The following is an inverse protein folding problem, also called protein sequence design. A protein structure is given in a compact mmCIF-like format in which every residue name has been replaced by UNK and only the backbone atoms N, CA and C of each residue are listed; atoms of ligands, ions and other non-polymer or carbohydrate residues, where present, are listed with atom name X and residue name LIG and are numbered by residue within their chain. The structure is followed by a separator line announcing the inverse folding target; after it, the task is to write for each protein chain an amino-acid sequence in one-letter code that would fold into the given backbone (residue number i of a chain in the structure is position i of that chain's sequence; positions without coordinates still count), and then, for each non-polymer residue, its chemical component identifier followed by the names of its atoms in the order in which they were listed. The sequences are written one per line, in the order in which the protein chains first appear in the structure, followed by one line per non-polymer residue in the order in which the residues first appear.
data_IF_985064939345
#
_entry.id   IF_985064939345
#
_cell.length_a   1.000
_cell.length_b   1.000
_cell.length_c   1.000
_cell.angle_alpha   90.00
_cell.angle_beta   90.00
_cell.angle_gamma   90.00
#
_symmetry.space_group_name_H-M   'P 1'
#
loop_
_entity.id
_entity.type
_entity.pdbx_description
1 polymer ?
#
# COMPACT_ATOMS: atom_id res chain seq x y z
N UNK A 1 -17.47 21.84 70.25
CA UNK A 1 -15.44 21.37 69.49
C UNK A 1 -16.02 21.27 68.51
N UNK A 2 -15.73 21.44 67.38
CA UNK A 2 -15.78 21.65 65.64
C UNK A 2 -14.60 21.21 65.09
N UNK A 3 -14.95 19.70 64.74
CA UNK A 3 -13.63 18.56 63.80
C UNK A 3 -13.69 19.52 62.09
N UNK A 4 -12.80 20.51 61.73
CA UNK A 4 -12.83 19.89 60.51
C UNK A 4 -11.69 19.35 60.02
N UNK A 5 -12.06 18.20 58.93
CA UNK A 5 -11.04 17.48 58.13
C UNK A 5 -9.69 18.46 57.15
N UNK A 6 -8.60 18.02 57.30
CA UNK A 6 -7.51 18.50 56.67
C UNK A 6 -7.36 17.94 55.10
N UNK A 7 -8.14 18.16 53.97
CA UNK A 7 -7.74 17.47 52.71
C UNK A 7 -6.43 17.96 52.27
N UNK A 8 -5.63 16.89 52.10
CA UNK A 8 -3.90 17.12 51.76
C UNK A 8 -4.10 16.82 49.71
N UNK A 9 -4.23 17.58 49.14
CA UNK A 9 -4.04 17.44 48.08
C UNK A 9 -2.76 16.91 47.70
N UNK A 10 -2.14 15.95 47.62
CA UNK A 10 -1.00 16.09 46.36
C UNK A 10 -0.69 15.88 44.64
N UNK A 11 -0.10 16.88 44.81
CA UNK A 11 -0.32 17.39 43.00
C UNK A 11 1.21 16.62 42.34
N UNK A 12 0.50 14.88 41.62
CA UNK A 12 1.46 14.51 41.15
C UNK A 12 1.80 15.28 40.23
N UNK A 13 3.24 15.94 39.44
CA UNK A 13 3.57 16.83 38.48
C UNK A 13 3.89 15.45 37.38
N UNK A 14 3.36 15.14 36.35
CA UNK A 14 3.57 14.13 35.67
C UNK A 14 4.45 15.56 34.65
N UNK A 15 5.59 14.89 34.75
CA UNK A 15 6.79 14.94 33.81
C UNK A 15 7.20 14.78 31.95
N UNK A 16 6.07 15.85 31.76
CA UNK A 16 5.86 15.97 30.21
C UNK A 16 7.34 15.70 29.81
N UNK A 17 7.92 14.56 28.95
CA UNK A 17 9.42 14.14 28.57
C UNK A 17 8.58 15.45 27.22
N UNK A 18 9.66 15.73 26.81
CA UNK A 18 9.82 16.63 26.28
C UNK A 18 10.53 16.21 25.30
N UNK A 19 9.77 15.55 24.09
CA UNK A 19 10.27 15.51 22.63
C UNK A 19 10.81 16.89 22.43
N UNK A 20 12.04 16.48 22.14
CA UNK A 20 13.10 17.43 21.14
C UNK A 20 12.60 18.00 19.89
N UNK A 21 12.99 19.28 19.34
CA UNK A 21 12.65 19.81 18.35
C UNK A 21 12.02 18.88 17.23
N UNK A 22 11.33 18.43 16.11
CA UNK A 22 11.32 17.70 15.17
C UNK A 22 12.87 17.67 14.30
N UNK A 23 13.04 16.42 13.90
CA UNK A 23 14.23 16.78 13.46
C UNK A 23 14.46 17.15 11.65
N UNK A 24 15.29 17.81 11.60
CA UNK A 24 15.18 18.61 10.36
C UNK A 24 15.16 17.85 9.44
N UNK A 25 14.39 17.67 8.09
CA UNK A 25 14.61 16.20 7.12
C UNK A 25 15.86 16.14 6.36
N UNK A 26 16.19 15.01 6.01
CA UNK A 26 17.83 15.44 5.28
C UNK A 26 17.46 14.43 4.16
N UNK A 27 17.57 14.23 2.98
CA UNK A 27 17.81 13.17 1.37
C UNK A 27 18.67 11.98 2.22
N UNK A 28 17.91 11.03 1.39
CA UNK A 28 18.38 9.94 1.30
C UNK A 28 19.95 9.68 0.48
N UNK A 29 19.93 10.28 -0.39
CA UNK A 29 21.38 11.06 -0.66
C UNK A 29 22.42 11.53 -0.48
N UNK A 30 22.41 12.18 0.19
CA UNK A 30 23.01 13.18 1.41
C UNK A 30 23.97 12.37 2.05
N UNK A 31 25.55 12.36 2.04
CA UNK A 31 26.33 11.66 3.22
C UNK A 31 25.92 12.08 4.25
N UNK A 32 25.67 12.88 5.01
CA UNK A 32 25.63 13.28 5.94
C UNK A 32 24.51 13.09 6.98
N UNK A 33 23.46 12.12 6.05
CA UNK A 33 22.09 11.82 6.84
C UNK A 33 23.25 10.05 7.36
N UNK A 34 23.86 9.61 7.03
CA UNK A 34 24.56 8.09 7.22
C UNK A 34 25.75 8.46 8.22
N UNK A 35 25.77 7.07 9.37
CA UNK A 35 27.57 7.00 9.88
C UNK A 35 28.26 7.22 8.82
N UNK A 36 29.54 7.54 9.26
CA UNK A 36 30.42 7.80 8.58
C UNK A 36 30.69 8.37 7.00
N UNK A 37 29.20 9.15 6.51
CA UNK A 37 29.11 9.42 5.73
C UNK A 37 29.05 8.71 4.18
N UNK A 38 28.87 7.13 4.79
CA UNK A 38 28.35 6.75 3.79
C UNK A 38 27.02 6.02 3.60
N UNK A 39 26.60 6.59 2.34
CA UNK A 39 25.09 6.18 1.92
C UNK A 39 25.05 4.66 1.87
N UNK A 40 24.03 4.13 1.73
CA UNK A 40 23.56 2.88 2.18
C UNK A 40 23.76 2.32 0.54
N UNK A 41 24.62 0.91 0.47
CA UNK A 41 24.64 0.44 -0.64
C UNK A 41 24.18 -1.36 -0.88
N UNK A 42 24.00 -1.63 -1.91
CA UNK A 42 23.49 -2.71 -1.69
C UNK A 42 23.60 -3.98 -1.02
N UNK A 43 22.55 -4.68 -0.19
CA UNK A 43 22.38 -5.38 0.74
C UNK A 43 22.96 -5.04 1.99
N UNK A 44 22.82 -4.23 2.00
CA UNK A 44 22.85 -2.94 3.42
C UNK A 44 21.44 -2.82 4.07
N UNK A 45 21.96 -3.81 5.66
CA UNK A 45 20.39 -3.58 6.40
C UNK A 45 20.60 -2.43 6.92
N UNK A 46 19.53 -1.49 6.81
CA UNK A 46 19.57 0.23 6.97
C UNK A 46 18.75 0.78 8.39
N UNK A 47 19.36 1.22 9.14
CA UNK A 47 18.42 1.65 10.33
C UNK A 47 18.46 3.00 10.22
N UNK A 48 17.28 3.71 10.22
CA UNK A 48 16.70 5.11 10.19
C UNK A 48 16.20 5.03 11.57
N UNK A 49 17.07 5.80 12.50
CA UNK A 49 16.96 6.12 13.92
C UNK A 49 15.93 6.98 14.61
N UNK A 50 15.18 6.93 15.59
CA UNK A 50 14.56 8.07 16.54
C UNK A 50 14.22 9.37 15.78
N UNK A 51 15.33 10.05 16.27
CA UNK A 51 15.67 11.24 15.80
C UNK A 51 16.16 11.48 14.24
N UNK A 52 15.82 10.75 13.57
CA UNK A 52 16.29 11.01 11.99
C UNK A 52 14.61 10.69 11.44
N UNK A 53 14.32 12.35 10.09
CA UNK A 53 13.54 12.55 8.74
C UNK A 53 14.09 12.35 7.75
N UNK A 54 14.15 10.81 6.91
CA UNK A 54 14.78 10.97 6.14
C UNK A 54 14.06 11.03 4.99
N UNK A 55 14.37 12.27 3.51
CA UNK A 55 13.14 11.83 2.72
C UNK A 55 14.20 10.94 1.58
N UNK A 56 13.50 9.89 1.04
CA UNK A 56 14.05 9.17 -0.21
C UNK A 56 13.55 9.85 -1.82
N UNK A 57 15.09 10.55 -1.88
CA UNK A 57 14.89 11.61 -3.28
C UNK A 57 15.73 10.69 -4.08
N UNK A 58 16.12 9.51 -3.99
CA UNK A 58 16.84 8.93 -5.02
C UNK A 58 16.55 7.33 -4.87
N UNK A 59 16.28 6.49 -6.06
CA UNK A 59 16.03 4.68 -5.64
C UNK A 59 17.62 4.18 -5.67
N UNK A 60 17.72 3.68 -4.20
CA UNK A 60 18.62 3.08 -3.69
C UNK A 60 18.66 1.89 -4.10
N UNK A 61 20.23 1.18 -3.91
CA UNK A 61 20.60 -0.25 -4.58
C UNK A 61 19.49 -1.14 -4.16
N UNK A 62 18.87 -2.43 -3.92
CA UNK A 62 18.49 -3.39 -3.17
C UNK A 62 19.29 -3.62 -1.84
N UNK A 63 18.02 -3.41 -1.20
CA UNK A 63 18.89 -3.17 0.15
C UNK A 63 18.72 -4.72 0.95
N UNK A 64 19.43 -5.01 2.18
CA UNK A 64 19.20 -6.27 2.72
C UNK A 64 18.21 -6.18 3.48
N UNK A 65 17.65 -4.91 4.03
CA UNK A 65 16.21 -4.97 4.61
C UNK A 65 16.33 -3.50 5.34
N UNK A 66 15.57 -2.71 6.28
CA UNK A 66 14.73 -1.46 6.62
C UNK A 66 14.14 -1.39 8.08
N UNK A 67 15.20 -0.98 8.96
CA UNK A 67 13.95 -0.51 10.62
C UNK A 67 14.25 0.68 10.49
N UNK A 68 12.73 1.57 10.78
CA UNK A 68 12.64 2.38 10.43
C UNK A 68 11.92 3.26 12.14
N UNK A 69 12.83 3.55 12.67
CA UNK A 69 12.28 4.18 14.06
C UNK A 69 12.18 5.04 13.94
N UNK A 70 12.51 6.47 13.20
CA UNK A 70 12.51 7.11 12.72
C UNK A 70 11.44 7.60 11.76
N UNK A 71 11.57 8.73 10.83
CA UNK A 71 10.63 8.87 9.56
C UNK A 71 11.13 8.63 8.60
N UNK A 72 10.44 7.64 7.47
CA UNK A 72 11.22 7.89 6.29
C UNK A 72 9.94 8.36 4.99
N UNK A 73 9.91 9.71 3.91
CA UNK A 73 9.18 9.83 2.73
C UNK A 73 9.92 10.03 1.67
N UNK A 74 8.82 9.55 1.02
CA UNK A 74 9.38 9.52 -0.47
C UNK A 74 9.33 10.51 -1.00
N UNK A 75 10.82 11.10 -1.40
CA UNK A 75 9.65 12.81 -2.15
C UNK A 75 9.18 12.10 -3.54
N UNK A 76 7.77 13.28 -3.64
CA UNK A 76 6.98 13.89 -4.50
C UNK A 76 7.39 14.46 -5.73
N UNK A 77 9.22 14.26 -6.13
CA UNK A 77 9.74 15.26 -6.88
C UNK A 77 10.37 14.27 -8.31
N UNK A 78 10.22 12.87 -7.82
CA UNK A 78 10.83 12.11 -8.86
C UNK A 78 9.78 10.39 -8.71
N UNK A 79 9.89 9.77 -9.86
CA UNK A 79 9.57 8.25 -9.60
C UNK A 79 10.48 7.57 -9.02
N UNK A 80 10.14 7.32 -7.88
CA UNK A 80 11.03 6.06 -6.97
C UNK A 80 11.03 4.79 -6.43
N UNK A 81 11.82 3.77 -6.62
CA UNK A 81 11.76 2.27 -5.90
C UNK A 81 12.54 2.43 -5.08
N UNK A 82 11.97 1.57 -4.18
CA UNK A 82 12.27 0.71 -2.93
C UNK A 82 12.46 -0.68 -3.15
N UNK A 83 13.44 -1.27 -3.09
CA UNK A 83 13.82 -3.15 -3.40
C UNK A 83 14.46 -3.74 -2.27
N UNK A 84 14.08 -4.15 -1.31
CA UNK A 84 14.19 -4.64 0.18
C UNK A 84 13.90 -5.92 0.55
N UNK A 85 14.71 -6.74 1.83
CA UNK A 85 13.87 -8.03 1.91
C UNK A 85 12.75 -7.68 2.84
N UNK A 86 12.27 -6.34 3.65
CA UNK A 86 11.98 -6.47 4.64
C UNK A 86 11.97 -5.04 4.75
N UNK A 87 10.83 -4.52 5.79
CA UNK A 87 10.89 -3.26 6.40
C UNK A 87 9.76 -3.43 8.01
N UNK A 88 10.77 -3.42 8.86
CA UNK A 88 10.17 -3.13 10.07
C UNK A 88 10.42 -1.20 10.69
N UNK A 89 8.74 -1.21 11.00
CA UNK A 89 8.33 -0.20 11.10
C UNK A 89 7.30 0.05 12.95
N UNK A 90 8.26 0.48 13.25
CA UNK A 90 8.66 1.24 14.63
C UNK A 90 8.08 3.02 14.52
N UNK A 91 8.86 3.70 13.68
CA UNK A 91 8.13 5.22 13.29
C UNK A 91 7.13 5.65 12.67
N UNK A 92 7.48 6.26 11.28
CA UNK A 92 6.93 6.59 10.12
C UNK A 92 7.18 6.28 8.39
N UNK A 93 6.65 5.55 8.24
CA UNK A 93 6.88 5.79 6.57
C UNK A 93 5.67 6.38 5.70
N UNK A 94 5.99 6.96 5.38
CA UNK A 94 4.95 8.04 4.59
C UNK A 94 5.23 7.87 2.58
N UNK A 95 4.36 7.63 2.41
CA UNK A 95 3.99 8.33 1.01
C UNK A 95 2.80 8.82 0.45
N UNK A 96 3.32 10.11 0.74
CA UNK A 96 1.89 10.94 0.22
C UNK A 96 1.42 11.15 1.88
N UNK A 97 0.18 12.25 1.47
CA UNK A 97 -0.31 12.31 2.68
C UNK A 97 -1.97 12.51 1.97
N UNK A 98 -2.81 12.10 3.76
CA UNK A 98 -4.96 12.32 3.31
C UNK A 98 -4.71 13.99 2.75
N UNK A 99 -4.15 14.89 2.94
CA UNK A 99 -4.09 16.60 2.64
C UNK A 99 -2.91 16.40 1.27
N UNK A 100 -2.35 15.85 0.89
CA UNK A 100 -1.38 16.25 -0.30
C UNK A 100 -0.86 14.22 -0.71
N UNK A 101 -1.97 14.13 -1.38
CA UNK A 101 -1.65 12.53 -2.27
C UNK A 101 -0.30 12.54 -2.73
N UNK A 102 0.72 11.75 -2.99
CA UNK A 102 1.52 11.19 -3.71
C UNK A 102 0.97 11.25 -4.97
N UNK A 103 1.79 11.87 -6.21
CA UNK A 103 1.82 12.46 -7.73
C UNK A 103 2.50 11.24 -8.53
N UNK A 104 3.42 11.24 -7.79
CA UNK A 104 4.69 10.46 -8.09
C UNK A 104 4.64 8.89 -8.44
N UNK A 105 4.68 7.82 -9.26
CA UNK A 105 5.33 6.30 -9.16
C UNK A 105 6.10 6.38 -7.80
N UNK A 106 5.28 5.45 -7.28
CA UNK A 106 6.51 5.02 -5.60
C UNK A 106 6.27 3.36 -5.77
N UNK A 107 7.21 2.97 -6.21
CA UNK A 107 7.24 1.00 -5.94
C UNK A 107 7.94 0.69 -4.44
N UNK A 108 7.81 -0.17 -4.06
CA UNK A 108 8.16 -1.24 -2.68
C UNK A 108 8.45 -2.23 -3.50
N UNK A 109 9.29 -3.00 -3.66
CA UNK A 109 9.36 -4.53 -3.87
C UNK A 109 10.22 -5.21 -3.12
N UNK A 110 9.38 -6.15 -2.22
CA UNK A 110 10.20 -7.22 -1.38
C UNK A 110 10.69 -8.56 -2.06
N UNK A 111 12.08 -8.73 -1.75
CA UNK A 111 12.84 -9.55 -2.08
C UNK A 111 12.55 -11.08 -1.57
N UNK A 112 13.34 -12.06 -1.49
CA UNK A 112 13.15 -13.18 -1.21
C UNK A 112 14.77 -13.78 -1.21
N UNK A 113 15.76 -13.16 -1.06
CA UNK A 113 17.60 -13.37 -1.50
C UNK A 113 17.77 -14.30 -0.52
N UNK A 114 17.60 -14.06 0.52
CA UNK A 114 17.63 -14.92 1.78
C UNK A 114 16.79 -15.62 2.44
N UNK A 115 16.28 -17.08 2.14
CA UNK A 115 15.80 -17.86 2.48
C UNK A 115 15.68 -18.18 3.95
N UNK A 116 14.45 -18.46 4.40
CA UNK A 116 14.02 -18.41 6.35
C UNK A 116 14.77 -17.57 6.80
N UNK A 117 14.89 -16.24 6.63
CA UNK A 117 15.39 -15.06 7.65
C UNK A 117 14.45 -14.73 8.78
N UNK A 118 14.48 -15.73 9.79
CA UNK A 118 13.83 -15.02 10.86
C UNK A 118 14.01 -13.71 11.92
N UNK A 119 14.09 -12.68 11.02
CA UNK A 119 14.30 -11.48 11.62
C UNK A 119 13.57 -10.67 12.48
N UNK A 120 12.03 -11.27 12.41
CA UNK A 120 10.73 -10.85 13.16
C UNK A 120 10.19 -11.88 13.91
N UNK A 121 10.93 -12.14 14.76
CA UNK A 121 10.63 -13.57 15.59
C UNK A 121 9.37 -14.37 15.15
N UNK A 122 9.32 -15.07 14.31
CA UNK A 122 8.24 -15.65 13.73
C UNK A 122 7.16 -14.96 13.21
N UNK A 123 7.20 -13.80 12.81
CA UNK A 123 6.53 -12.48 11.64
C UNK A 123 6.45 -12.74 10.42
N UNK A 124 7.89 -13.47 10.09
CA UNK A 124 8.23 -13.68 9.12
C UNK A 124 9.26 -12.40 8.26
N UNK A 125 10.04 -13.07 7.11
CA UNK A 125 10.17 -12.02 6.12
C UNK A 125 9.73 -11.86 4.95
N UNK A 126 9.70 -11.47 3.85
CA UNK A 126 8.89 -10.32 3.14
C UNK A 126 7.93 -9.29 3.24
N UNK A 127 8.26 -8.14 3.79
CA UNK A 127 6.89 -7.81 4.04
C UNK A 127 7.08 -6.00 4.85
N UNK A 128 6.24 -5.57 5.29
CA UNK A 128 6.01 -4.47 6.26
C UNK A 128 5.84 -5.14 7.60
N UNK A 129 6.53 -5.25 8.82
CA UNK A 129 5.86 -5.16 10.14
C UNK A 129 6.15 -4.05 10.89
N UNK A 130 4.48 -3.26 10.81
CA UNK A 130 4.27 -2.32 12.27
C UNK A 130 3.95 -2.84 13.27
N UNK A 131 5.01 -2.14 13.78
CA UNK A 131 5.36 -2.62 15.45
C UNK A 131 4.79 -1.21 16.63
N UNK A 132 3.77 -0.59 16.95
CA UNK A 132 3.60 0.56 17.05
C UNK A 132 4.49 2.10 16.63
N UNK A 133 4.31 1.46 15.25
CA UNK A 133 4.50 2.63 13.95
C UNK A 133 3.29 3.29 13.42
N UNK A 134 3.68 3.94 12.40
CA UNK A 134 3.03 4.49 11.40
C UNK A 134 3.02 4.69 10.10
N UNK A 135 1.94 3.50 9.25
CA UNK A 135 2.31 3.37 7.75
C UNK A 135 1.32 4.85 7.40
N UNK A 136 2.05 5.14 6.83
CA UNK A 136 0.49 6.58 5.91
C UNK A 136 1.21 6.39 4.06
N UNK A 137 0.24 5.72 3.56
CA UNK A 137 0.35 5.90 1.86
C UNK A 137 -1.13 6.36 1.40
N UNK A 138 -0.64 7.05 0.98
CA UNK A 138 -2.08 8.39 -0.14
C UNK A 138 -1.41 8.58 -1.75
N UNK A 139 -2.26 7.85 -2.18
CA UNK A 139 -2.05 7.84 -4.03
C UNK A 139 -2.94 8.19 -4.53
N UNK A 140 -2.88 9.04 -5.93
CA UNK A 140 -3.66 9.77 -6.16
C UNK A 140 -4.84 9.75 -7.21
N UNK A 141 -5.04 8.07 -6.76
CA UNK A 141 -6.74 7.40 -7.49
C UNK A 141 -7.86 7.36 -6.28
N UNK A 142 -8.71 8.36 -6.79
CA UNK A 142 -9.80 8.27 -5.45
C UNK A 142 -11.28 7.39 -6.32
N UNK A 143 -11.06 7.21 -7.12
CA UNK A 143 -12.39 6.12 -8.33
C UNK A 143 -11.78 4.91 -8.60
N UNK A 144 -11.98 3.77 -7.74
CA UNK A 144 -11.07 2.63 -8.20
C UNK A 144 -12.05 2.10 -8.85
N UNK A 145 -13.51 1.94 -9.00
CA UNK A 145 -14.25 0.83 -10.12
C UNK A 145 -15.45 1.37 -10.29
N UNK A 146 -15.90 1.11 -11.50
CA UNK A 146 -17.32 1.77 -12.16
C UNK A 146 -18.14 0.45 -12.73
N UNK A 147 -19.28 1.03 -13.34
CA UNK A 147 -20.31 -0.38 -13.73
C UNK A 147 -19.96 0.04 -14.97
N UNK A 148 -20.29 -0.77 -16.61
CA UNK A 148 -21.10 -0.32 -17.86
C UNK A 148 -22.20 0.00 -18.15
N UNK A 149 -22.41 1.25 -19.01
CA UNK A 149 -23.55 2.22 -18.95
C UNK A 149 -24.13 1.29 -20.38
N UNK A 150 -23.59 0.60 -20.62
CA UNK A 150 -23.79 -0.60 -22.03
C UNK A 150 -23.59 -1.66 -22.17
N UNK A 151 -24.32 -2.33 -22.45
CA UNK A 151 -23.33 -4.01 -22.63
C UNK A 151 -22.24 -4.42 -23.88
N UNK A 152 -20.84 -4.31 -23.07
CA UNK A 152 -19.98 -4.87 -24.04
C UNK A 152 -19.87 -5.82 -24.69
N UNK A 153 -19.85 -6.11 -25.94
CA UNK A 153 -19.96 -7.17 -27.02
C UNK A 153 -18.74 -8.04 -26.97
N UNK A 154 -18.66 -9.09 -27.10
CA UNK A 154 -16.95 -10.12 -27.14
C UNK A 154 -16.25 -8.92 -28.52
N UNK A 155 -15.39 -9.29 -28.96
CA UNK A 155 -14.79 -8.55 -29.60
C UNK A 155 -14.90 -7.10 -29.98
N UNK A 156 -15.60 -6.20 -29.11
CA UNK A 156 -15.73 -4.96 -28.95
C UNK A 156 -13.76 -4.50 -28.10
N UNK A 157 -13.41 -3.29 -28.93
CA UNK A 157 -12.16 -2.69 -28.87
C UNK A 157 -12.74 -1.49 -27.80
N UNK A 158 -13.82 -1.46 -27.60
CA UNK A 158 -14.26 -0.05 -26.87
C UNK A 158 -15.56 -0.29 -25.57
N UNK A 159 -15.35 0.47 -24.06
CA UNK A 159 -16.52 0.09 -23.38
C UNK A 159 -16.91 1.12 -23.29
N UNK A 160 -18.49 1.70 -22.41
CA UNK A 160 -18.73 2.52 -22.13
C UNK A 160 -18.91 2.10 -21.04
N UNK A 161 -18.84 3.33 -19.59
CA UNK A 161 -18.47 2.93 -18.04
C UNK A 161 -19.80 4.28 -17.73
N UNK A 162 -20.26 4.29 -16.40
CA UNK A 162 -21.13 5.26 -15.58
C UNK A 162 -20.18 6.27 -15.10
N UNK A 163 -18.52 6.41 -14.95
CA UNK A 163 -17.88 7.17 -14.46
C UNK A 163 -16.43 6.69 -14.94
N UNK A 164 -15.56 7.60 -15.39
CA UNK A 164 -14.11 7.02 -16.07
C UNK A 164 -13.24 8.06 -14.89
N UNK A 165 -13.62 8.85 -14.15
CA UNK A 165 -12.96 10.05 -13.75
C UNK A 165 -11.68 9.66 -12.90
N UNK A 166 -10.65 10.58 -13.61
CA UNK A 166 -9.26 10.14 -12.91
C UNK A 166 -8.72 8.96 -13.52
N UNK A 167 -9.41 8.03 -14.35
CA UNK A 167 -8.42 7.07 -15.14
C UNK A 167 -7.98 7.87 -16.40
N UNK A 168 -6.62 7.27 -16.68
CA UNK A 168 -5.81 7.61 -17.94
C UNK A 168 -5.40 6.66 -18.67
N UNK A 169 -4.89 6.47 -20.06
CA UNK A 169 -4.08 5.87 -21.13
C UNK A 169 -3.25 5.22 -20.48
N UNK A 170 -2.78 3.34 -20.53
CA UNK A 170 -1.46 3.12 -19.92
C UNK A 170 -2.37 2.58 -18.38
N UNK A 171 -3.32 3.06 -17.73
CA UNK A 171 -4.17 2.09 -16.57
C UNK A 171 -4.30 0.70 -17.09
N UNK A 172 -4.22 -0.23 -16.30
CA UNK A 172 -4.97 -1.53 -16.28
C UNK A 172 -6.08 -1.50 -15.65
N UNK A 173 -6.88 -2.28 -16.40
CA UNK A 173 -8.88 -2.21 -15.53
C UNK A 173 -8.69 -3.75 -16.12
N UNK A 174 -9.87 -4.67 -15.23
CA UNK A 174 -10.07 -5.69 -14.72
C UNK A 174 -11.70 -5.52 -15.15
N UNK A 175 -12.54 -6.11 -16.09
CA UNK A 175 -14.11 -6.35 -16.30
C UNK A 175 -14.60 -7.53 -15.64
N UNK A 176 -15.69 -7.62 -14.62
CA UNK A 176 -15.56 -8.62 -13.58
C UNK A 176 -16.81 -9.30 -15.06
N UNK A 177 -16.50 -11.26 -14.61
CA UNK A 177 -17.50 -12.12 -15.54
C UNK A 177 -18.97 -11.82 -15.05
N UNK A 178 -20.00 -11.62 -15.92
CA UNK A 178 -21.26 -11.64 -16.21
C UNK A 178 -21.95 -12.77 -16.44
N UNK A 179 -21.61 -13.91 -16.07
CA UNK A 179 -21.91 -15.13 -16.57
C UNK A 179 -21.53 -16.07 -15.33
N UNK A 180 -21.81 -17.06 -15.36
CA UNK A 180 -21.65 -17.75 -14.69
C UNK A 180 -20.64 -18.37 -14.56
N UNK A 181 -19.34 -18.79 -15.49
CA UNK A 181 -18.20 -18.64 -15.17
C UNK A 181 -17.30 -17.90 -14.57
N UNK A 182 -17.15 -17.78 -13.43
CA UNK A 182 -16.16 -16.46 -12.83
C UNK A 182 -14.74 -16.39 -13.54
N UNK A 183 -14.25 -17.26 -14.28
CA UNK A 183 -12.99 -17.26 -15.12
C UNK A 183 -13.26 -16.25 -16.42
N UNK A 184 -14.24 -15.67 -16.46
CA UNK A 184 -14.70 -14.80 -17.85
C UNK A 184 -14.35 -13.72 -17.55
N UNK A 185 -13.72 -12.89 -15.79
CA UNK A 185 -12.83 -11.95 -15.69
C UNK A 185 -11.93 -11.63 -16.69
N UNK A 186 -11.68 -10.65 -17.29
CA UNK A 186 -10.43 -9.83 -18.31
C UNK A 186 -9.96 -8.79 -17.58
N UNK A 187 -8.71 -8.74 -18.09
CA UNK A 187 -7.82 -7.50 -17.76
C UNK A 187 -7.71 -6.95 -19.69
N UNK A 188 -8.00 -5.55 -19.45
CA UNK A 188 -7.18 -4.24 -20.72
C UNK A 188 -6.28 -3.20 -20.03
N UNK A 189 -5.77 -2.84 -20.97
CA UNK A 189 -5.00 -1.95 -20.92
C UNK A 189 -6.15 -0.84 -21.50
N UNK A 190 -6.18 0.64 -21.03
CA UNK A 190 -6.89 1.31 -21.34
C UNK A 190 -5.98 1.96 -22.78
N UNK A 191 -6.43 2.28 -23.71
CA UNK A 191 -5.47 2.71 -24.65
C UNK A 191 -6.01 4.33 -25.12
N UNK A 192 -6.78 4.60 -24.91
CA UNK A 192 -7.77 6.15 -24.74
C UNK A 192 -8.71 5.95 -23.61
N UNK A 193 -9.44 7.40 -23.78
CA UNK A 193 -10.35 7.84 -22.92
C UNK A 193 -10.85 9.09 -23.51
N UNK A 194 -12.02 8.64 -23.83
CA UNK A 194 -12.91 10.61 -24.34
C UNK A 194 -14.60 10.30 -23.39
N UNK A 195 -14.15 11.00 -22.43
CA UNK A 195 -15.78 11.06 -21.47
C UNK A 195 -15.41 9.71 -20.88
N UNK A 196 -16.71 9.11 -21.11
CA UNK A 196 -16.89 7.70 -19.87
C UNK A 196 -16.61 6.36 -21.16
N UNK A 197 -15.98 7.00 -22.02
CA UNK A 197 -15.66 5.84 -23.32
C UNK A 197 -14.20 5.63 -23.45
N UNK A 198 -14.16 4.29 -22.68
CA UNK A 198 -12.60 3.97 -22.61
C UNK A 198 -12.25 3.16 -24.49
N UNK A 199 -11.16 3.17 -24.60
CA UNK A 199 -10.56 2.29 -26.06
C UNK A 199 -9.75 1.39 -25.05
N UNK A 200 -9.78 0.45 -25.54
CA UNK A 200 -9.21 -0.99 -24.70
C UNK A 200 -7.48 -1.03 -25.94
N UNK A 201 -6.61 -1.73 -25.22
CA UNK A 201 -5.37 -2.27 -25.92
C UNK A 201 -5.63 -3.31 -27.13
N UNK A 202 -7.33 -4.28 -26.78
CA UNK A 202 -7.02 -5.11 -27.95
C UNK A 202 -8.68 -5.37 -27.18
N UNK A 203 -9.02 -6.10 -28.38
CA UNK A 203 -10.51 -6.91 -28.29
C UNK A 203 -10.64 -7.61 -26.92
N UNK A 204 -12.01 -7.75 -26.45
CA UNK A 204 -12.91 -8.27 -25.21
C UNK A 204 -13.02 -9.75 -26.09
N UNK A 205 -12.77 -10.49 -25.10
CA UNK A 205 -13.07 -12.47 -25.34
C UNK A 205 -13.87 -12.54 -25.32
N UNK A 206 -14.84 -12.54 -24.17
CA UNK A 206 -16.22 -11.97 -23.45
C UNK A 206 -17.25 -11.12 -23.40
N UNK A 207 -17.89 -11.44 -23.40
CA UNK A 207 -19.46 -10.30 -23.29
C UNK A 207 -19.02 -9.81 -22.07
N UNK A 208 -19.55 -8.30 -21.60
CA UNK A 208 -19.98 -8.18 -20.02
C UNK A 208 -21.37 -7.29 -20.41
N UNK A 209 -22.34 -7.70 -19.58
CA UNK A 209 -23.49 -7.49 -19.56
C UNK A 209 -23.42 -5.80 -18.96
N UNK A 210 -24.64 -5.42 -19.61
CA UNK A 210 -24.45 -3.65 -19.15
C UNK A 210 -25.77 -2.61 -19.09
N UNK A 211 -26.89 -3.75 -18.58
CA UNK A 211 -28.11 -3.45 -18.04
C UNK A 211 -28.46 -3.90 -17.28
N UNK A 212 -30.11 -3.18 -16.86
CA UNK A 212 -30.44 -3.49 -15.06
C UNK A 212 -31.77 -4.47 -15.64
N UNK A 213 -32.22 -5.51 -15.03
CA UNK A 213 -32.92 -6.45 -15.97
C UNK A 213 -33.85 -6.39 -14.51
N UNK A 214 -35.07 -6.37 -14.62
CA UNK A 214 -36.43 -6.78 -13.83
C UNK A 214 -36.05 -5.95 -12.13
N UNK A 215 -35.55 -4.87 -12.58
CA UNK A 215 -34.87 -3.68 -10.89
C UNK A 215 -33.69 -4.27 -10.49
N UNK A 216 -32.89 -5.63 -10.89
CA UNK A 216 -31.63 -6.01 -10.50
C UNK A 216 -31.00 -5.29 -11.39
N UNK A 217 -29.60 -4.52 -10.63
CA UNK A 217 -28.65 -3.87 -10.94
C UNK A 217 -27.59 -4.98 -11.45
N UNK A 218 -27.40 -5.71 -13.22
CA UNK A 218 -26.76 -6.28 -13.34
C UNK A 218 -25.28 -6.46 -14.43
N UNK A 219 -25.46 -4.54 -14.25
CA UNK A 219 -24.56 -3.83 -15.38
C UNK A 219 -22.81 -4.57 -14.65
N UNK A 220 -21.93 -5.13 -15.28
CA UNK A 220 -20.52 -5.79 -14.93
C UNK A 220 -19.77 -4.26 -14.31
N UNK A 221 -19.44 -4.62 -13.51
CA UNK A 221 -18.28 -3.93 -13.11
C UNK A 221 -16.72 -4.17 -13.39
N UNK A 222 -16.21 -2.69 -13.70
CA UNK A 222 -15.60 -2.61 -14.24
C UNK A 222 -14.31 -1.42 -13.11
N UNK A 223 -13.21 -2.34 -12.91
CA UNK A 223 -12.07 -2.38 -11.86
C UNK A 223 -11.20 -1.32 -12.39
N UNK A 224 -10.31 -0.48 -11.83
CA UNK A 224 -9.30 0.21 -12.14
C UNK A 224 -8.16 -0.41 -11.03
N UNK A 225 -7.00 -1.48 -12.13
CA UNK A 225 -5.74 -2.10 -10.93
C UNK A 225 -4.77 -1.14 -10.58
N UNK A 226 -4.62 -0.01 -11.95
CA UNK A 226 -3.54 0.64 -11.77
C UNK A 226 -3.31 1.67 -10.59
N UNK A 227 -2.74 1.49 -9.53
CA UNK A 227 -2.35 3.06 -8.94
C UNK A 227 -0.71 3.44 -9.31
N UNK A 228 -0.65 4.54 -8.54
CA UNK A 228 1.05 5.25 -8.78
C UNK A 228 1.38 4.77 -7.14
N UNK A 229 1.68 4.60 -6.29
CA UNK A 229 1.56 3.69 -4.80
C UNK A 229 1.84 2.10 -5.32
N UNK A 230 2.71 1.20 -5.19
CA UNK A 230 2.85 -0.43 -6.03
C UNK A 230 3.32 -0.62 -4.83
N UNK A 231 2.92 -1.68 -4.01
CA UNK A 231 3.79 -2.46 -2.72
C UNK A 231 3.51 -3.49 -3.23
N UNK A 232 5.06 -5.00 -4.01
CA UNK A 232 4.64 -5.85 -4.33
C UNK A 232 6.10 -6.79 -4.04
N UNK A 233 5.50 -7.79 -3.84
CA UNK A 233 6.73 -9.28 -4.24
C UNK A 233 7.44 -9.16 -5.17
N UNK A 234 8.37 -9.37 -5.38
CA UNK A 234 9.41 -9.73 -6.74
C UNK A 234 8.72 -11.49 -7.37
N UNK A 235 9.38 -11.13 -8.57
CA UNK A 235 8.35 -11.96 -9.60
C UNK A 235 8.77 -13.55 -9.11
N UNK A 236 9.64 -13.91 -8.44
CA UNK A 236 9.87 -14.96 -8.01
C UNK A 236 8.41 -15.71 -7.48
N UNK A 237 7.82 -14.62 -6.90
CA UNK A 237 6.25 -14.94 -5.74
C UNK A 237 5.73 -16.45 -6.75
N UNK A 238 5.48 -15.16 -8.15
CA UNK A 238 4.58 -16.31 -8.86
C UNK A 238 4.72 -17.97 -8.92
N UNK A 239 5.75 -18.20 -8.74
CA UNK A 239 6.31 -19.61 -8.76
C UNK A 239 6.07 -20.05 -7.72
N UNK A 240 6.69 -19.25 -6.17
CA UNK A 240 6.88 -20.34 -4.83
C UNK A 240 5.39 -19.88 -3.89
N UNK A 241 4.36 -19.23 -4.83
CA UNK A 241 3.35 -18.22 -4.14
C UNK A 241 3.44 -18.11 -2.67
N UNK A 242 4.86 -17.24 -2.56
CA UNK A 242 4.95 -16.90 -1.45
C UNK A 242 5.28 -15.12 -1.39
N UNK A 243 4.35 -14.65 -1.39
CA UNK A 243 4.04 -13.31 -1.80
C UNK A 243 4.62 -11.90 -0.02
N UNK A 244 4.53 -11.25 -0.63
CA UNK A 244 5.11 -10.11 0.21
C UNK A 244 4.19 -9.76 1.57
N UNK A 245 3.95 -9.32 2.73
CA UNK A 245 2.90 -9.25 3.55
C UNK A 245 2.82 -7.84 4.28
N UNK A 246 1.88 -6.98 4.71
CA UNK A 246 1.98 -6.12 5.77
C UNK A 246 0.89 -6.75 6.92
N UNK A 247 1.32 -6.14 8.21
CA UNK A 247 1.20 -6.75 9.13
C UNK A 247 1.37 -5.59 10.59
N UNK A 248 0.01 -4.79 10.62
CA UNK A 248 0.00 -3.65 11.89
C UNK A 248 -0.51 -4.60 13.11
N UNK A 249 1.06 -4.29 13.93
CA UNK A 249 0.88 -5.20 15.51
C UNK A 249 0.30 -4.26 15.99
N UNK A 250 -0.31 -4.65 17.57
CA UNK A 250 -0.99 -3.90 18.70
C UNK A 250 0.13 -2.41 18.28
N UNK A 251 -0.93 -1.47 18.69
CA UNK A 251 -0.79 -0.03 19.31
C UNK A 251 -0.27 0.79 17.36
N UNK A 252 0.28 -0.52 16.72
CA UNK A 252 0.30 0.56 15.11
C UNK A 252 -0.72 1.08 14.67
N UNK A 253 -0.29 2.27 13.50
CA UNK A 253 -1.47 3.21 12.71
C UNK A 253 -1.64 2.35 11.18
N UNK A 254 -2.42 2.20 10.88
CA UNK A 254 -2.53 2.19 9.15
C UNK A 254 -3.16 3.37 8.29
N UNK A 255 -2.50 3.72 7.57
CA UNK A 255 -3.90 4.66 6.45
C UNK A 255 -3.53 4.49 4.98
N UNK A 256 -4.43 3.92 4.18
CA UNK A 256 -4.32 3.23 2.91
C UNK A 256 -4.65 4.42 2.00
N UNK A 257 -4.85 4.75 1.36
CA UNK A 257 -5.53 5.26 -0.28
C UNK A 257 -4.93 5.25 -1.06
N UNK A 258 -6.02 4.57 -2.15
CA UNK A 258 -5.08 4.48 -3.65
C UNK A 258 -3.92 3.62 -3.87
N UNK A 259 -3.83 2.70 -3.39
CA UNK A 259 -2.49 1.96 -3.58
C UNK A 259 -3.14 0.47 -3.86
N UNK A 260 -1.72 0.20 -4.89
CA UNK A 260 -2.11 -1.41 -5.30
C UNK A 260 -1.10 -1.96 -4.70
N UNK A 261 -1.91 -3.71 -4.32
CA UNK A 261 -0.84 -4.45 -3.45
C UNK A 261 -0.94 -5.80 -4.88
N UNK A 262 0.41 -6.29 -5.25
CA UNK A 262 0.87 -6.90 -6.27
C UNK A 262 1.29 -8.08 -5.99
N UNK A 263 1.04 -9.72 -5.96
CA UNK A 263 1.74 -10.44 -5.39
C UNK A 263 2.29 -11.29 -4.00
N UNK A 264 0.82 -10.48 -3.27
CA UNK A 264 0.88 -9.81 -2.06
C UNK A 264 0.22 -11.43 -1.53
N UNK A 265 0.60 -11.81 0.04
CA UNK A 265 -0.26 -12.72 0.73
C UNK A 265 1.15 -13.98 0.28
N UNK A 266 0.71 -14.86 1.57
CA UNK A 266 1.77 -16.26 1.65
C UNK A 266 0.53 -17.18 1.67
N UNK A 267 0.90 -18.23 0.75
CA UNK A 267 0.24 -19.62 0.57
C UNK A 267 0.10 -20.28 1.69
N UNK A 268 -1.16 -20.97 2.48
CA UNK A 268 -0.93 -21.81 3.37
C UNK A 268 -0.36 -21.48 4.51
N UNK A 269 -0.04 -19.88 4.93
CA UNK A 269 0.98 -19.36 5.80
C UNK A 269 -0.13 -18.64 6.69
N UNK A 270 -0.30 -18.82 8.04
CA UNK A 270 -1.74 -18.45 8.74
C UNK A 270 -1.08 -16.89 9.15
N UNK A 271 -1.75 -15.88 9.00
CA UNK A 271 -2.02 -14.66 9.39
C UNK A 271 -0.72 -13.65 8.32
N UNK A 272 -0.50 -14.33 6.98
CA UNK A 272 0.30 -13.85 6.24
C UNK A 272 -0.66 -13.28 4.98
N UNK A 273 -1.08 -12.22 5.34
CA UNK A 273 -2.49 -11.68 4.00
C UNK A 273 -1.22 -10.32 2.89
N UNK A 274 -2.22 -10.18 2.66
CA UNK A 274 -1.77 -9.01 1.51
C UNK A 274 -1.37 -7.58 2.19
N UNK A 275 -2.67 -7.53 3.22
CA UNK A 275 -2.84 -6.42 4.30
C UNK A 275 -3.37 -6.60 5.67
N UNK A 276 -3.15 -6.62 6.59
CA UNK A 276 -4.22 -6.92 7.85
C UNK A 276 -4.03 -5.78 9.17
N UNK A 277 -4.24 -5.86 9.74
CA UNK A 277 -5.20 -5.44 11.58
C UNK A 277 -4.60 -6.66 12.24
N UNK A 278 -3.47 -6.61 12.73
CA UNK A 278 -3.20 -7.63 13.55
C UNK A 278 -3.07 -7.72 15.05
N UNK A 279 -4.47 -8.43 16.01
CA UNK A 279 -4.89 -7.94 17.09
C UNK A 279 -5.08 -6.49 17.64
N UNK A 280 -4.97 -5.79 16.79
CA UNK A 280 -4.45 -4.18 17.49
C UNK A 280 -5.78 -3.52 18.46
N UNK A 281 -7.18 -4.35 18.61
CA UNK A 281 -7.69 -4.01 19.21
C UNK A 281 -8.81 -3.11 18.28
N UNK A 282 -9.33 -1.65 19.18
CA UNK A 282 -9.72 -1.20 18.57
C UNK A 282 -8.71 -0.06 17.19
N UNK A 283 -9.46 -0.06 16.14
CA UNK A 283 -9.02 0.65 15.17
C UNK A 283 -9.48 1.75 15.07
N UNK A 284 -10.68 2.42 14.98
CA UNK A 284 -10.97 3.17 14.94
C UNK A 284 -10.41 4.62 14.01
N UNK A 285 -11.26 5.40 12.98
CA UNK A 285 -10.29 5.82 12.10
C UNK A 285 -9.36 5.43 11.01
N UNK A 286 -8.72 4.51 11.26
CA UNK A 286 -7.74 3.64 10.65
C UNK A 286 -8.81 3.31 9.36
N UNK A 287 -7.88 3.20 7.66
CA UNK A 287 -8.58 2.53 6.85
C UNK A 287 -7.85 2.44 6.05
N UNK A 288 -8.13 1.13 4.86
CA UNK A 288 -7.71 1.07 3.49
C UNK A 288 -9.07 1.96 2.64
N UNK A 289 -9.03 2.37 1.42
CA UNK A 289 -9.67 2.72 0.63
C UNK A 289 -9.33 3.19 -0.46
N UNK A 290 -9.81 2.63 -1.95
CA UNK A 290 -9.58 2.90 -3.26
C UNK A 290 -8.19 2.01 -3.53
N UNK A 291 -7.45 0.60 -2.75
CA UNK A 291 -6.63 0.00 -3.55
C UNK A 291 -7.12 -1.09 -3.85
N UNK A 292 -6.41 -1.42 -5.08
CA UNK A 292 -6.22 -2.54 -6.14
C UNK A 292 -5.16 -4.05 -5.02
N UNK A 293 -5.65 -5.21 -5.46
CA UNK A 293 -5.72 -5.76 -4.40
C UNK A 293 -5.41 -7.39 -5.11
N UNK A 294 -4.78 -7.57 -5.85
CA UNK A 294 -4.76 -8.60 -6.94
C UNK A 294 -3.26 -9.51 -7.08
N UNK A 295 -3.90 -10.67 -7.85
CA UNK A 295 -2.45 -11.87 -7.74
C UNK A 295 -1.89 -12.11 -6.73
N UNK A 296 -2.96 -12.23 -5.52
CA UNK A 296 -2.56 -12.58 -4.17
C UNK A 296 -2.56 -14.30 -4.35
N UNK A 297 -1.87 -14.49 -3.19
CA UNK A 297 -1.54 -15.93 -2.92
C UNK A 297 -2.15 -16.23 -1.54
N UNK A 298 -2.83 -15.88 -0.98
CA UNK A 298 -4.28 -14.99 0.44
C UNK A 298 -4.92 -15.31 -0.33
N UNK A 299 -6.16 -16.54 0.29
CA UNK A 299 -7.83 -16.10 0.28
C UNK A 299 -8.05 -15.11 1.10
N UNK A 300 -7.62 -14.45 2.16
CA UNK A 300 -8.24 -13.56 2.78
C UNK A 300 -7.04 -12.10 2.82
N UNK A 301 -7.68 -10.82 3.11
CA UNK A 301 -7.52 -9.62 3.33
C UNK A 301 -7.88 -9.30 4.62
#
# INVERSE_FOLDING_TARGET
MSLVPAFLIGGAFAQAQNAGPPAQPTNWSDPNTWPNRKVPVAGDKVIIGRDKDVILDVSPPPLGGLSIDGKLTFSNDADLELTTEWIMLHGELAIGSEARPHTRNATITFTNTVLNEDVMAGMGDRGIMISGGTLNLHGDRTHAWTKLSSTAKAGSTSIEVLDASGWRAGDEIVLASTDFDPRQAERRTIAAISGNKITLDRKLDYMHFGEITFGVDERGEVGLLTRNIKIQASADAAQTHFGGHIMAMPSSKMFVSGVELNRMGQHMTLARYPIHWHLVGDAKGQYIKNASIHDTYNRCV
#
